data_IF_516403187055
#
_entry.id   IF_516403187055
#
_cell.length_a   1.000
_cell.length_b   1.000
_cell.length_c   1.000
_cell.angle_alpha   90.00
_cell.angle_beta   90.00
_cell.angle_gamma   90.00
#
_symmetry.space_group_name_H-M   'P 1'
#
loop_
_entity.id
_entity.type
_entity.pdbx_description
1 polymer ?
#
# COMPACT_ATOMS: atom_id res chain seq x y z
N UNK A 1 -9.40 14.97 -0.50
CA UNK A 1 -8.75 14.29 -1.12
C UNK A 1 -7.98 12.90 -0.68
N UNK A 2 -8.06 12.08 -1.44
CA UNK A 2 -7.53 11.21 -1.08
C UNK A 2 -5.43 11.33 -1.23
N UNK A 3 -4.47 11.11 -0.26
CA UNK A 3 -3.17 11.30 -0.54
C UNK A 3 -2.82 9.97 -0.14
N UNK A 4 -2.47 9.42 -1.47
CA UNK A 4 -2.01 7.95 -1.99
C UNK A 4 -0.57 7.66 -1.68
N UNK A 5 -0.11 6.94 -0.85
CA UNK A 5 0.88 6.48 -1.39
C UNK A 5 1.11 4.99 -2.09
N UNK A 6 1.87 4.97 -3.03
CA UNK A 6 1.97 3.22 -3.54
C UNK A 6 3.20 3.01 -2.77
N UNK A 7 3.12 1.38 -2.88
CA UNK A 7 4.23 0.65 -2.21
C UNK A 7 4.22 -0.59 -3.48
N UNK A 8 5.11 -0.38 -3.98
CA UNK A 8 5.40 -1.77 -4.86
C UNK A 8 7.13 -1.58 -5.92
N UNK A 9 7.57 -2.56 -5.71
CA UNK A 9 8.94 -2.09 -6.20
C UNK A 9 9.17 -2.35 -7.86
N UNK A 10 8.28 -3.04 -8.43
CA UNK A 10 8.26 -3.20 -9.79
C UNK A 10 7.72 -1.64 -10.56
N UNK A 11 8.73 -0.82 -10.79
CA UNK A 11 8.70 0.09 -11.61
C UNK A 11 7.11 0.26 -12.72
N UNK A 12 7.08 -0.60 -13.86
CA UNK A 12 5.67 -0.96 -14.36
C UNK A 12 4.68 -1.22 -13.75
N UNK A 13 4.80 -1.94 -12.38
CA UNK A 13 3.70 -2.15 -12.04
C UNK A 13 3.02 -0.72 -11.61
N UNK A 14 4.44 -0.63 -10.66
CA UNK A 14 3.75 1.17 -9.81
C UNK A 14 2.83 1.83 -10.82
N UNK A 15 3.79 2.65 -12.07
CA UNK A 15 3.47 3.17 -12.82
C UNK A 15 1.79 2.62 -13.46
N UNK A 16 1.29 1.36 -13.66
CA UNK A 16 0.36 1.11 -13.94
C UNK A 16 -0.89 1.08 -12.60
N UNK A 17 -0.69 1.16 -11.92
CA UNK A 17 -1.35 1.58 -10.29
C UNK A 17 -1.23 2.96 -9.99
N UNK A 18 -0.34 3.51 -10.47
CA UNK A 18 -0.48 5.14 -10.43
C UNK A 18 -1.92 5.71 -11.49
N UNK A 19 -1.68 5.67 -12.86
CA UNK A 19 -2.33 5.16 -13.94
C UNK A 19 -3.93 4.82 -13.92
N UNK A 20 -3.86 3.99 -13.09
CA UNK A 20 -5.20 3.10 -12.47
C UNK A 20 -6.38 4.20 -12.10
N UNK A 21 -5.23 4.22 -10.63
CA UNK A 21 -5.74 5.34 -9.57
C UNK A 21 -5.80 6.69 -10.31
N UNK A 22 -5.24 7.66 -11.18
CA UNK A 22 -5.35 8.59 -11.79
C UNK A 22 -6.95 8.87 -12.81
N UNK A 23 -6.85 7.58 -13.01
CA UNK A 23 -8.14 7.52 -14.50
C UNK A 23 -9.88 6.99 -13.39
N UNK A 24 -9.30 6.58 -12.68
CA UNK A 24 -10.64 5.92 -11.57
C UNK A 24 -11.12 6.49 -10.45
N UNK A 25 -10.57 7.29 -10.13
CA UNK A 25 -10.68 7.86 -8.79
C UNK A 25 -10.57 9.33 -9.44
N UNK A 26 -11.51 10.39 -8.61
CA UNK A 26 -11.55 11.55 -8.53
C UNK A 26 -10.83 11.92 -7.21
N UNK A 27 -10.37 13.40 -7.33
CA UNK A 27 -9.75 13.50 -5.86
C UNK A 27 -8.71 12.49 -5.10
N UNK A 28 -8.39 12.41 -5.86
CA UNK A 28 -6.50 11.56 -5.71
C UNK A 28 -5.43 12.51 -5.41
N UNK A 29 -4.42 12.31 -4.93
CA UNK A 29 -3.08 13.08 -5.11
C UNK A 29 -1.96 11.93 -4.32
N UNK A 30 -1.02 11.50 -5.26
CA UNK A 30 0.07 10.53 -5.59
C UNK A 30 1.27 10.67 -4.12
N UNK A 31 1.29 11.18 -3.27
CA UNK A 31 1.98 11.62 -2.27
C UNK A 31 3.69 11.37 -2.28
N UNK A 32 3.65 10.00 -2.59
CA UNK A 32 4.97 8.81 -2.64
C UNK A 32 4.69 7.54 -3.35
N UNK A 33 5.57 7.52 -4.12
CA UNK A 33 6.09 6.11 -4.45
C UNK A 33 7.57 5.24 -3.79
N UNK A 34 6.58 4.32 -2.94
CA UNK A 34 7.77 3.25 -2.63
C UNK A 34 8.55 2.26 -3.02
N UNK A 35 9.74 1.62 -3.40
CA UNK A 35 10.12 0.68 -3.84
C UNK A 35 10.50 -0.52 -3.26
N UNK A 36 10.39 -0.36 -1.94
CA UNK A 36 10.77 -1.11 -0.56
C UNK A 36 10.24 -0.77 0.62
N UNK A 37 10.12 -1.88 1.64
CA UNK A 37 9.62 -1.55 2.57
C UNK A 37 9.84 -0.90 3.54
N UNK A 38 11.28 -0.52 3.72
CA UNK A 38 12.24 0.67 4.25
C UNK A 38 11.65 2.04 3.54
N UNK A 39 11.46 2.44 2.39
CA UNK A 39 10.84 3.43 2.12
C UNK A 39 9.43 3.96 2.06
N UNK A 40 8.61 2.84 2.46
CA UNK A 40 7.36 2.58 2.91
C UNK A 40 7.11 3.20 3.79
N UNK A 41 8.43 2.92 5.10
CA UNK A 41 8.04 3.03 6.47
C UNK A 41 8.43 4.56 6.31
N UNK A 42 9.46 5.37 5.90
CA UNK A 42 10.09 6.79 5.73
C UNK A 42 9.13 7.07 5.40
N UNK A 43 8.53 7.09 4.38
CA UNK A 43 6.94 7.78 3.71
C UNK A 43 6.19 7.92 4.50
N UNK A 44 5.96 6.73 5.25
CA UNK A 44 4.74 7.00 6.26
C UNK A 44 4.63 7.76 7.24
N UNK A 45 6.06 8.11 7.87
CA UNK A 45 6.37 8.73 8.98
C UNK A 45 6.71 10.20 8.90
N UNK A 46 6.65 10.44 7.64
CA UNK A 46 7.44 12.16 6.89
C UNK A 46 6.51 12.56 5.91
N UNK A 47 5.27 12.04 5.25
CA UNK A 47 4.28 12.42 4.79
C UNK A 47 2.68 12.09 5.29
N UNK A 48 1.93 13.45 4.86
CA UNK A 48 0.57 12.71 5.15
C UNK A 48 -0.10 12.41 4.13
N UNK A 49 -0.35 10.78 4.64
CA UNK A 49 -0.86 10.23 3.89
C UNK A 49 -2.44 9.06 4.37
N UNK A 50 -3.06 9.28 3.72
CA UNK A 50 -4.69 8.16 3.93
C UNK A 50 -5.02 6.87 2.79
N UNK A 51 -4.30 6.70 2.13
CA UNK A 51 -4.39 5.61 1.32
C UNK A 51 -3.62 5.11 1.17
N UNK A 52 -2.72 3.85 1.75
CA UNK A 52 -2.20 2.46 1.31
C UNK A 52 -2.55 1.93 0.24
N UNK A 53 -1.83 1.80 -0.94
CA UNK A 53 -2.14 0.67 -2.13
C UNK A 53 -0.58 0.07 -1.79
N UNK A 54 -0.62 -1.39 -1.33
CA UNK A 54 0.73 -2.23 -0.82
C UNK A 54 0.72 -3.69 -1.41
N UNK A 55 1.71 -4.14 -2.45
CA UNK A 55 2.53 -5.10 -2.76
C UNK A 55 3.01 -5.45 -2.19
N UNK A 56 2.52 -6.84 -1.11
CA UNK A 56 2.86 -7.35 0.04
C UNK A 56 4.62 -8.16 -0.12
N UNK A 57 4.63 -8.53 -1.84
CA UNK A 57 5.86 -9.27 -2.31
C UNK A 57 7.09 -8.12 -2.11
N UNK A 58 7.41 -7.00 -1.50
CA UNK A 58 8.32 -6.54 -1.87
C UNK A 58 9.63 -6.56 -1.00
N UNK A 59 11.39 -6.24 -1.24
CA UNK A 59 11.82 -6.84 -0.38
C UNK A 59 12.60 -6.05 0.08
N UNK A 60 13.22 -5.65 1.34
CA UNK A 60 13.73 -5.44 2.81
C UNK A 60 12.45 -5.68 3.14
N UNK A 61 11.98 -4.70 3.95
CA UNK A 61 10.46 -5.24 5.30
C UNK A 61 9.72 -5.72 4.38
N UNK A 62 8.91 -6.81 4.80
CA UNK A 62 7.72 -7.30 3.68
C UNK A 62 6.33 -6.15 4.01
N UNK A 63 6.11 -6.46 2.79
CA UNK A 63 4.79 -5.88 2.64
C UNK A 63 3.59 -5.62 3.94
N UNK A 64 3.49 -6.92 4.78
CA UNK A 64 2.79 -7.25 6.11
C UNK A 64 3.14 -6.54 7.15
N UNK A 65 4.25 -6.29 6.75
CA UNK A 65 4.72 -5.63 8.07
C UNK A 65 5.11 -3.97 7.63
N UNK A 66 4.82 -3.50 6.58
CA UNK A 66 4.75 -2.37 6.24
C UNK A 66 2.96 -1.94 6.73
N UNK A 67 1.84 -2.98 6.58
CA UNK A 67 0.95 -3.02 6.78
C UNK A 67 0.58 -2.70 8.17
N UNK A 68 1.51 -3.38 9.23
CA UNK A 68 1.18 -2.92 10.59
C UNK A 68 2.54 -1.54 10.80
N UNK A 69 3.10 -1.54 10.47
CA UNK A 69 3.39 -0.36 10.97
C UNK A 69 2.40 1.27 10.24
N UNK A 70 1.84 0.73 9.61
CA UNK A 70 0.88 1.66 8.69
C UNK A 70 -0.51 2.00 9.59
N UNK A 71 -0.63 0.96 9.95
CA UNK A 71 -2.09 0.33 10.92
C UNK A 71 -1.66 1.22 12.44
N UNK A 72 -0.42 1.15 12.68
CA UNK A 72 -0.48 1.43 14.24
C UNK A 72 0.00 3.31 14.04
N UNK A 73 0.58 4.29 12.92
CA UNK A 73 0.98 5.25 12.94
C UNK A 73 -0.46 5.79 12.29
N UNK A 74 -1.01 5.59 11.19
CA UNK A 74 -2.00 5.88 10.57
C UNK A 74 -2.85 5.08 11.11
N UNK A 75 -3.62 5.11 12.00
CA UNK A 75 -5.24 4.10 12.39
C UNK A 75 -6.55 4.07 11.51
N UNK A 76 -6.32 5.44 10.67
CA UNK A 76 -7.87 5.73 9.93
C UNK A 76 -7.57 5.45 8.52
N UNK A 77 -6.36 5.27 8.15
CA UNK A 77 -5.80 5.82 6.61
C UNK A 77 -6.61 3.81 5.87
N UNK A 78 -6.97 4.36 4.70
CA UNK A 78 -7.47 2.80 4.50
C UNK A 78 -6.37 2.48 3.43
N UNK A 79 -6.22 0.44 3.58
CA UNK A 79 -5.21 -0.16 3.11
C UNK A 79 -5.54 -1.10 2.47
N UNK A 80 -5.36 -1.08 0.83
CA UNK A 80 -5.93 -2.12 -0.18
C UNK A 80 -4.01 -2.85 -0.73
N UNK A 81 -4.10 -4.34 -0.32
CA UNK A 81 -3.52 -4.90 -0.43
C UNK A 81 -3.44 -5.66 -1.90
N UNK A 82 -2.40 -5.18 -2.98
CA UNK A 82 -2.52 -5.66 -3.96
C UNK A 82 -1.01 -7.34 -4.08
N UNK A 83 -1.75 -8.33 -4.66
CA UNK A 83 -0.82 -9.55 -4.71
C UNK A 83 -1.13 -9.89 -6.13
N UNK A 84 -0.27 -10.82 -6.42
CA UNK A 84 -0.43 -11.50 -7.71
C UNK A 84 -0.36 -12.99 -7.17
N UNK A 85 -0.50 -13.50 -6.22
CA UNK A 85 -0.66 -14.50 -5.39
C UNK A 85 -1.81 -14.69 -4.98
N UNK A 86 -2.79 -16.00 -5.25
CA UNK A 86 -3.80 -16.19 -4.39
C UNK A 86 -3.25 -17.57 -3.46
N UNK A 87 -3.03 -16.36 -2.10
CA UNK A 87 -2.35 -16.88 -0.93
C UNK A 87 -3.62 -16.95 0.44
N UNK A 88 -4.11 -17.89 0.46
CA UNK A 88 -5.04 -17.89 1.91
C UNK A 88 -4.16 -17.48 3.15
N UNK A 89 -3.26 -18.04 3.42
CA UNK A 89 -2.27 -17.06 4.67
C UNK A 89 -2.28 -15.50 4.66
N UNK A 90 -1.78 -15.43 3.25
CA UNK A 90 -1.50 -13.99 2.98
C UNK A 90 -3.20 -12.98 3.67
N UNK A 91 -4.12 -13.56 2.84
CA UNK A 91 -5.42 -13.51 3.06
C UNK A 91 -5.73 -13.29 4.62
N UNK A 92 -5.16 -14.40 5.12
CA UNK A 92 -5.93 -14.47 6.61
C UNK A 92 -4.92 -13.10 7.22
N UNK A 93 -3.86 -13.56 7.29
CA UNK A 93 -3.29 -11.97 8.10
C UNK A 93 -3.55 -10.99 7.74
N UNK A 94 -3.95 -10.12 6.22
CA UNK A 94 -4.82 -9.39 5.81
C UNK A 94 -5.94 -8.72 6.74
N UNK A 95 -7.14 -9.47 7.00
CA UNK A 95 -7.85 -9.80 7.82
C UNK A 95 -7.44 -9.34 9.38
N UNK A 96 -6.41 -10.02 9.86
CA UNK A 96 -5.78 -9.52 11.24
C UNK A 96 -5.55 -8.36 11.24
N UNK A 97 -4.87 -7.75 10.23
CA UNK A 97 -4.61 -6.57 10.58
C UNK A 97 -5.42 -5.09 10.31
N UNK A 98 -6.82 -5.25 9.85
CA UNK A 98 -7.82 -4.98 9.85
C UNK A 98 -8.10 -4.10 8.50
N UNK A 99 -7.08 -4.69 7.13
CA UNK A 99 -7.47 -3.90 5.82
C UNK A 99 -8.47 -3.97 5.43
N UNK A 100 -8.20 -2.58 4.46
CA UNK A 100 -10.09 -2.16 3.96
C UNK A 100 -10.37 -3.58 2.53
N UNK A 101 -9.27 -3.89 2.05
CA UNK A 101 -10.01 -4.32 1.01
C UNK A 101 -8.00 -5.40 0.38
N UNK A 102 -8.60 -6.09 -0.76
CA UNK A 102 -8.19 -7.44 -0.78
C UNK A 102 -8.20 -7.24 -2.34
N UNK A 103 -6.96 -7.19 -2.92
CA UNK A 103 -6.97 -7.08 -4.50
C UNK A 103 -5.63 -8.49 -5.31
N UNK A 104 -5.87 -9.30 -5.97
CA UNK A 104 -5.47 -10.21 -6.62
C UNK A 104 -4.96 -10.12 -7.67
#
# INVERSE_FOLDING_TARGET
MYKILIVEDEELERTSMKIFLEENLLDVEIVGEAKSGFEAVEMIDSKDINLLLVDINIPGIDGMEVIKYARKKLPKAVIIITTAYDDFNIAHRAIKLKVDDFLL
#
